data_IF_069259593846
#
_entry.id   IF_069259593846
#
_cell.length_a   1.000
_cell.length_b   1.000
_cell.length_c   1.000
_cell.angle_alpha   90.00
_cell.angle_beta   90.00
_cell.angle_gamma   90.00
#
_symmetry.space_group_name_H-M   'P 1'
#
loop_
_entity.id
_entity.type
_entity.pdbx_description
1 polymer ?
#
# COMPACT_ATOMS: atom_id res chain seq x y z
N UNK A 1 -1.59 -17.98 -6.96
CA UNK A 1 -0.19 -17.57 -6.21
C UNK A 1 -0.21 -17.95 -4.96
N UNK A 2 0.52 -17.00 -4.21
CA UNK A 2 0.71 -17.02 -3.02
C UNK A 2 0.38 -15.17 -2.55
N UNK A 3 0.09 -14.76 -1.32
CA UNK A 3 -0.17 -13.85 -1.11
C UNK A 3 0.93 -13.07 0.19
N UNK A 4 1.63 -12.17 0.09
CA UNK A 4 2.77 -11.17 0.51
C UNK A 4 2.58 -10.28 1.11
N UNK A 5 2.65 -9.70 2.28
CA UNK A 5 2.43 -8.19 2.47
C UNK A 5 4.34 -7.61 2.24
N UNK A 6 4.56 -6.60 1.88
CA UNK A 6 6.08 -5.91 1.82
C UNK A 6 5.90 -4.49 1.63
N UNK A 7 6.81 -3.67 1.83
CA UNK A 7 7.20 -2.15 1.78
C UNK A 7 8.29 -1.98 1.12
N UNK A 8 8.11 -0.59 0.06
CA UNK A 8 9.07 -0.22 -0.65
C UNK A 8 9.21 0.91 -0.46
N UNK A 9 10.68 1.65 -0.20
CA UNK A 9 11.33 2.29 -0.22
C UNK A 9 11.00 3.88 -1.56
N UNK A 10 10.80 4.89 -0.91
CA UNK A 10 10.27 6.00 -2.24
C UNK A 10 9.01 6.15 -2.98
N UNK A 11 8.98 5.55 -4.20
CA UNK A 11 8.54 5.33 -5.26
C UNK A 11 8.65 3.77 -6.31
N UNK A 12 9.82 3.17 -5.21
CA UNK A 12 10.00 1.53 -5.57
C UNK A 12 8.28 0.69 -5.59
N UNK A 13 8.18 -0.26 -6.84
CA UNK A 13 6.86 -0.83 -6.71
C UNK A 13 7.23 -2.33 -6.59
N UNK A 14 6.54 -3.07 -5.99
CA UNK A 14 6.55 -4.67 -6.39
C UNK A 14 6.28 -5.15 -7.53
N UNK A 15 6.37 -4.33 -8.94
CA UNK A 15 6.32 -5.12 -10.34
C UNK A 15 8.12 -4.55 -10.91
N UNK A 16 8.80 -4.01 -10.18
CA UNK A 16 10.43 -3.00 -10.24
C UNK A 16 11.17 -4.65 -9.55
N UNK A 17 11.21 -5.78 -10.92
CA UNK A 17 12.30 -6.54 -11.05
C UNK A 17 13.85 -6.09 -10.47
N UNK A 18 14.31 -6.61 -10.00
CA UNK A 18 15.92 -6.76 -9.12
C UNK A 18 16.13 -4.96 -8.34
N UNK A 19 14.91 -4.52 -8.48
CA UNK A 19 14.74 -3.34 -7.46
C UNK A 19 13.83 -3.62 -6.16
N UNK A 20 13.00 -3.98 -5.95
CA UNK A 20 12.03 -4.53 -4.86
C UNK A 20 12.47 -5.95 -4.11
N UNK A 21 12.39 -6.14 -2.85
CA UNK A 21 12.68 -6.83 -2.31
C UNK A 21 11.74 -8.47 -2.30
N UNK A 22 10.53 -7.96 -2.90
CA UNK A 22 9.56 -9.59 -2.88
C UNK A 22 8.62 -8.45 -3.99
N UNK A 23 8.43 -8.79 -5.38
CA UNK A 23 7.91 -8.89 -6.18
C UNK A 23 6.75 -9.57 -6.67
N UNK A 24 5.40 -9.00 -7.55
CA UNK A 24 4.17 -9.25 -7.30
C UNK A 24 3.82 -7.98 -8.05
N UNK A 25 2.49 -8.78 -8.26
CA UNK A 25 1.16 -7.87 -8.59
C UNK A 25 0.55 -6.96 -7.14
N UNK A 26 0.46 -5.71 -7.63
CA UNK A 26 0.26 -5.32 -6.34
C UNK A 26 -1.42 -5.49 -6.46
N UNK A 27 -2.35 -5.51 -5.06
CA UNK A 27 -3.91 -5.77 -4.83
C UNK A 27 -4.38 -4.41 -4.64
N UNK A 28 -3.58 -4.24 -3.48
CA UNK A 28 -3.84 -2.88 -2.42
C UNK A 28 -2.74 -2.22 -1.90
N UNK A 29 -2.42 -1.00 -2.27
CA UNK A 29 -1.25 0.07 -1.45
C UNK A 29 -1.58 1.01 -0.39
N UNK A 30 -0.99 1.36 0.27
CA UNK A 30 -0.90 2.54 1.33
C UNK A 30 -0.01 3.25 0.93
N UNK A 31 -0.03 4.35 0.35
CA UNK A 31 0.75 5.82 0.58
C UNK A 31 1.68 6.09 2.36
N UNK A 32 2.48 5.95 3.04
CA UNK A 32 2.97 6.45 4.16
C UNK A 32 4.11 7.70 4.07
N UNK A 33 3.85 8.46 3.13
CA UNK A 33 4.62 9.51 2.74
C UNK A 33 3.89 10.34 3.62
N UNK A 34 4.70 11.53 3.66
CA UNK A 34 4.17 12.54 5.35
C UNK A 34 3.32 13.21 4.45
N UNK A 35 3.11 13.39 3.35
CA UNK A 35 2.65 14.53 2.35
C UNK A 35 1.12 14.08 2.31
N UNK A 36 0.84 12.47 2.57
CA UNK A 36 -0.73 11.57 2.16
C UNK A 36 -1.51 11.94 3.56
N UNK A 37 -0.69 12.08 4.37
CA UNK A 37 -1.70 12.47 5.66
C UNK A 37 -1.29 13.31 6.91
N UNK A 38 -0.19 14.18 6.67
CA UNK A 38 0.09 15.39 7.90
C UNK A 38 -0.71 16.16 7.98
N UNK A 39 -1.26 16.73 6.92
CA UNK A 39 -2.30 17.55 7.45
C UNK A 39 -3.68 17.08 8.23
N UNK A 40 -3.87 15.72 8.08
CA UNK A 40 -5.21 15.38 9.33
C UNK A 40 -4.51 14.92 10.74
N UNK A 41 -3.24 14.25 10.19
CA UNK A 41 -3.08 13.45 11.58
C UNK A 41 -1.64 13.69 11.96
N UNK A 42 -0.75 14.68 11.24
CA UNK A 42 0.46 15.57 11.65
C UNK A 42 1.92 13.91 11.92
N UNK A 43 2.38 13.90 12.85
CA UNK A 43 2.72 12.35 13.94
C UNK A 43 2.07 11.33 13.67
N UNK A 44 0.94 10.95 13.64
CA UNK A 44 0.08 10.06 14.39
C UNK A 44 -0.56 9.24 12.89
N UNK A 45 1.20 9.12 12.22
CA UNK A 45 0.40 7.80 10.94
C UNK A 45 0.10 6.37 11.65
N UNK A 46 -0.08 6.38 12.79
CA UNK A 46 -1.18 4.94 13.12
C UNK A 46 -2.53 5.40 12.95
N UNK A 47 -2.97 6.47 13.46
CA UNK A 47 -4.14 6.94 13.32
C UNK A 47 -4.69 7.12 11.71
N UNK A 48 -3.68 7.35 11.13
CA UNK A 48 -3.72 7.38 9.47
C UNK A 48 -4.11 6.03 9.12
N UNK A 49 -3.42 5.18 9.30
CA UNK A 49 -3.07 3.63 8.99
C UNK A 49 -4.54 2.80 9.36
N UNK A 50 -5.33 3.37 10.74
CA UNK A 50 -6.46 2.96 10.98
C UNK A 50 -7.84 3.28 10.35
N UNK A 51 -7.79 4.84 10.02
CA UNK A 51 -8.62 5.39 8.78
C UNK A 51 -8.72 4.84 7.66
N UNK A 52 -7.48 4.59 7.21
CA UNK A 52 -7.12 3.79 5.91
C UNK A 52 -8.39 2.24 5.44
N UNK A 53 -8.55 1.52 6.52
CA UNK A 53 -9.45 0.49 6.65
C UNK A 53 -10.66 0.48 6.73
N UNK A 54 -10.95 1.53 7.10
CA UNK A 54 -12.79 2.46 6.46
C UNK A 54 -13.11 2.82 4.78
N UNK A 55 -12.05 3.41 4.28
CA UNK A 55 -12.07 3.33 2.79
C UNK A 55 -11.89 2.57 1.91
N UNK A 56 -11.23 1.38 2.14
CA UNK A 56 -10.51 0.50 1.44
C UNK A 56 -11.90 0.11 0.43
N UNK A 57 -11.86 -0.15 -0.91
CA UNK A 57 -12.21 0.09 -2.08
C UNK A 57 -11.91 -2.05 -2.13
N UNK A 58 -12.74 -2.87 -1.63
CA UNK A 58 -12.37 -4.16 -1.59
C UNK A 58 -12.62 -4.87 -2.98
N UNK A 59 -13.59 -4.52 -3.38
CA UNK A 59 -14.07 -4.86 -5.05
C UNK A 59 -13.09 -4.59 -5.91
N UNK A 60 -12.36 -3.82 -6.09
CA UNK A 60 -11.42 -3.35 -6.83
C UNK A 60 -10.15 -4.36 -6.21
N UNK A 61 -9.81 -4.57 -5.08
CA UNK A 61 -8.48 -5.20 -4.29
C UNK A 61 -8.75 -6.60 -4.55
N UNK A 62 -10.29 -6.95 -5.35
CA UNK A 62 -10.35 -8.86 -5.13
C UNK A 62 -10.29 -8.49 -7.16
N UNK A 63 -11.02 -7.30 -7.56
CA UNK A 63 -10.46 -7.51 -9.34
C UNK A 63 -9.07 -7.61 -9.27
N UNK A 64 -8.34 -6.91 -8.86
CA UNK A 64 -6.82 -7.04 -9.16
C UNK A 64 -6.56 -8.54 -8.70
N UNK A 65 -6.65 -9.35 -7.42
CA UNK A 65 -6.40 -10.55 -7.23
C UNK A 65 -6.57 -11.81 -8.14
N UNK A 66 -7.83 -11.64 -8.53
CA UNK A 66 -8.18 -12.59 -9.99
C UNK A 66 -7.33 -12.46 -11.33
N UNK A 67 -7.36 -11.18 -11.40
CA UNK A 67 -6.44 -10.73 -12.85
C UNK A 67 -5.16 -11.33 -12.81
#
# INVERSE_FOLDING_TARGET
>A
GSLAVTSTPNQDSPLMEGVADITGSPILGLDVWEHAYYLNYQNRRPDYVDAFWNIVNWDQAAANFAD
#
